data_IF_177398811613
#
_entry.id   IF_177398811613
#
_cell.length_a   1.000
_cell.length_b   1.000
_cell.length_c   1.000
_cell.angle_alpha   90.00
_cell.angle_beta   90.00
_cell.angle_gamma   90.00
#
_symmetry.space_group_name_H-M   'P 1'
#
loop_
_entity.id
_entity.type
_entity.pdbx_description
1 polymer ?
#
# COMPACT_ATOMS: atom_id res chain seq x y z
N UNK A 1 34.78 0.41 26.08
CA UNK A 1 33.76 -0.71 25.72
C UNK A 1 33.75 0.00 23.93
N UNK A 2 33.46 -1.72 23.17
CA UNK A 2 33.55 -1.84 22.19
C UNK A 2 32.48 -0.93 21.30
N UNK A 3 32.47 0.31 20.70
CA UNK A 3 31.62 0.55 19.59
C UNK A 3 31.24 -0.20 18.64
N UNK A 4 29.96 -0.61 17.68
CA UNK A 4 29.98 -0.79 16.36
C UNK A 4 29.40 0.19 15.88
N UNK A 5 29.00 0.54 14.14
CA UNK A 5 28.25 1.24 13.58
C UNK A 5 26.85 0.42 13.12
N UNK A 6 26.00 1.16 13.64
CA UNK A 6 24.78 0.59 13.02
C UNK A 6 24.08 0.34 11.87
N UNK A 7 23.73 -0.67 11.22
CA UNK A 7 23.42 -1.00 9.47
C UNK A 7 22.55 -0.12 8.96
N UNK A 8 21.71 0.38 10.09
CA UNK A 8 20.78 1.01 9.24
C UNK A 8 20.59 2.13 9.17
N UNK A 9 21.49 3.30 10.41
CA UNK A 9 21.53 4.90 10.59
C UNK A 9 23.03 5.43 10.69
N UNK A 10 23.99 4.04 10.24
CA UNK A 10 25.18 4.13 10.59
C UNK A 10 26.04 4.81 11.94
N UNK A 11 24.76 5.59 12.76
CA UNK A 11 25.72 5.80 14.02
C UNK A 11 26.17 4.74 14.74
N UNK A 12 27.18 5.20 15.69
CA UNK A 12 27.95 4.37 16.69
C UNK A 12 26.91 3.87 17.50
N UNK A 13 26.81 2.72 18.26
CA UNK A 13 26.45 2.19 19.48
C UNK A 13 26.93 1.22 20.26
N UNK A 14 26.81 1.43 20.96
CA UNK A 14 27.64 0.11 22.38
C UNK A 14 26.66 -1.16 22.46
N UNK A 15 27.06 -1.94 21.97
CA UNK A 15 25.96 -3.39 21.86
C UNK A 15 25.64 -4.27 23.18
N UNK A 16 24.68 -4.92 23.34
CA UNK A 16 24.43 -5.27 24.91
C UNK A 16 25.28 -6.83 25.02
N UNK A 17 26.04 -6.84 25.70
CA UNK A 17 26.77 -7.70 26.55
C UNK A 17 26.39 -8.95 26.39
N UNK A 18 25.00 -9.30 26.32
CA UNK A 18 24.04 -10.18 25.82
C UNK A 18 24.50 -10.86 24.19
N UNK A 19 24.35 -9.92 23.54
CA UNK A 19 24.36 -9.75 22.00
C UNK A 19 25.50 -9.55 21.08
N UNK A 20 26.51 -9.60 21.71
CA UNK A 20 28.22 -8.78 20.71
C UNK A 20 27.76 -8.74 19.26
N UNK A 21 26.94 -9.74 18.97
CA UNK A 21 26.94 -9.73 17.10
C UNK A 21 25.79 -8.49 16.87
N UNK A 22 24.95 -7.97 17.30
CA UNK A 22 24.29 -6.92 17.03
C UNK A 22 24.56 -5.71 16.37
N UNK A 23 23.89 -5.72 15.28
CA UNK A 23 24.20 -5.29 14.25
C UNK A 23 23.33 -3.43 13.64
N UNK A 24 22.58 -3.85 14.36
CA UNK A 24 21.04 -2.30 14.97
C UNK A 24 21.41 -2.27 16.08
N UNK A 25 21.43 -0.62 16.50
CA UNK A 25 20.81 -0.07 17.35
C UNK A 25 19.68 -0.42 18.02
N UNK A 26 19.41 0.65 19.11
CA UNK A 26 18.02 0.30 19.96
C UNK A 26 17.21 1.40 19.68
N UNK A 27 17.46 1.84 18.63
CA UNK A 27 16.70 2.70 18.30
C UNK A 27 15.35 2.47 17.55
N UNK A 28 14.15 2.38 17.45
CA UNK A 28 12.63 1.94 17.47
C UNK A 28 13.15 2.07 15.84
N UNK A 29 12.95 3.37 14.91
CA UNK A 29 13.21 2.63 13.55
C UNK A 29 14.12 2.05 13.17
N UNK A 30 15.37 1.36 13.83
CA UNK A 30 16.16 0.79 13.65
C UNK A 30 16.09 -1.02 13.79
N UNK A 31 15.22 -1.04 15.40
CA UNK A 31 14.57 -1.79 14.99
C UNK A 31 13.53 -2.59 13.98
N UNK A 32 12.84 -1.06 13.92
CA UNK A 32 11.79 -1.88 12.62
C UNK A 32 12.10 -2.38 11.48
N UNK A 33 13.49 -1.57 10.87
CA UNK A 33 14.45 -2.18 9.58
C UNK A 33 14.22 -3.29 9.77
N UNK A 34 15.12 -3.91 10.64
CA UNK A 34 15.95 -4.92 11.38
C UNK A 34 14.91 -5.96 11.07
N UNK A 35 13.85 -6.18 11.49
CA UNK A 35 12.87 -7.04 11.80
C UNK A 35 12.31 -7.00 10.09
N UNK A 36 11.87 -5.61 9.31
CA UNK A 36 11.63 -6.30 8.13
C UNK A 36 12.41 -6.46 7.56
N UNK A 37 13.76 -6.29 6.88
CA UNK A 37 14.35 -7.13 6.74
C UNK A 37 14.60 -8.70 6.79
N UNK A 38 14.93 -8.89 8.00
CA UNK A 38 14.49 -10.45 8.20
C UNK A 38 13.21 -10.97 7.67
N UNK A 39 12.13 -10.26 8.00
CA UNK A 39 11.10 -11.29 7.17
C UNK A 39 11.21 -11.23 6.00
N UNK A 40 11.40 -9.98 5.09
CA UNK A 40 12.26 -10.27 3.61
C UNK A 40 12.66 -11.28 3.23
N UNK A 41 13.31 -11.55 3.89
CA UNK A 41 14.46 -12.37 3.85
C UNK A 41 13.67 -13.91 3.92
N UNK A 42 13.37 -13.97 5.31
CA UNK A 42 12.57 -15.31 5.78
C UNK A 42 11.21 -15.44 3.94
N UNK A 43 10.58 -14.55 3.69
CA UNK A 43 9.68 -14.47 2.86
C UNK A 43 10.34 -15.11 1.61
N UNK A 44 11.41 -14.96 1.03
CA UNK A 44 12.01 -14.94 0.23
C UNK A 44 12.71 -16.48 0.39
N UNK A 45 13.21 -16.82 1.05
CA UNK A 45 13.97 -18.25 1.58
C UNK A 45 13.16 -19.38 1.90
N UNK A 46 12.61 -19.02 2.89
CA UNK A 46 11.84 -20.17 3.54
C UNK A 46 10.06 -20.56 3.18
N UNK A 47 10.25 -21.44 1.97
CA UNK A 47 8.85 -21.63 1.47
C UNK A 47 7.67 -22.01 2.60
N UNK A 48 8.01 -22.90 3.55
CA UNK A 48 7.57 -23.26 4.07
C UNK A 48 6.42 -22.15 5.47
N UNK A 49 7.62 -20.93 5.49
CA UNK A 49 6.89 -19.94 6.31
C UNK A 49 5.87 -19.05 5.85
N UNK A 50 6.54 -18.91 4.37
CA UNK A 50 5.23 -18.62 3.74
C UNK A 50 4.19 -18.62 3.74
N UNK A 51 3.94 -20.39 3.27
CA UNK A 51 2.79 -21.15 3.37
C UNK A 51 2.04 -20.94 4.38
N UNK A 52 2.78 -21.44 5.62
CA UNK A 52 2.21 -21.10 6.47
C UNK A 52 1.68 -19.51 7.49
N UNK A 53 1.96 -19.01 6.87
CA UNK A 53 1.85 -17.53 6.47
C UNK A 53 0.23 -17.40 5.82
N UNK A 54 0.57 -17.94 5.04
CA UNK A 54 -1.05 -17.54 4.00
C UNK A 54 -1.61 -18.31 4.88
N UNK A 55 -1.64 -19.85 4.85
CA UNK A 55 -2.69 -20.62 5.77
C UNK A 55 -2.92 -20.18 6.92
N UNK A 56 -2.28 -19.43 7.56
CA UNK A 56 -3.02 -18.64 8.71
C UNK A 56 -3.92 -17.34 8.35
N UNK A 57 -3.46 -16.49 7.54
CA UNK A 57 -3.89 -15.39 6.90
C UNK A 57 -5.86 -16.18 6.39
N UNK A 58 -5.76 -17.13 5.85
CA UNK A 58 -6.78 -17.51 5.40
C UNK A 58 -7.39 -18.24 6.18
N UNK A 59 -7.53 -18.96 7.30
CA UNK A 59 -7.91 -19.71 8.48
C UNK A 59 -8.58 -18.66 9.17
N UNK A 60 -7.90 -17.38 9.43
CA UNK A 60 -8.20 -16.27 9.98
C UNK A 60 -9.71 -15.63 9.53
N UNK A 61 -9.60 -14.83 7.85
CA UNK A 61 -10.26 -14.79 7.52
C UNK A 61 -11.97 -15.28 7.12
N UNK A 62 -11.53 -16.68 7.14
CA UNK A 62 -13.19 -17.54 6.93
C UNK A 62 -13.52 -17.44 8.29
N UNK A 63 -12.54 -17.76 9.68
CA UNK A 63 -13.30 -17.52 11.01
C UNK A 63 -13.72 -15.89 11.04
N UNK A 64 -13.46 -15.03 10.53
CA UNK A 64 -13.85 -13.17 10.41
C UNK A 64 -14.31 -12.74 9.59
N UNK A 65 -15.16 -13.21 8.54
CA UNK A 65 -15.82 -12.78 7.45
C UNK A 65 -16.07 -11.21 7.40
N UNK A 66 -17.01 -10.75 8.11
CA UNK A 66 -17.14 -9.52 8.77
C UNK A 66 -16.19 -8.13 9.42
N UNK A 67 -15.43 -8.58 9.80
CA UNK A 67 -14.32 -8.34 9.82
C UNK A 67 -13.67 -6.64 9.78
N UNK A 68 -13.13 -6.83 8.68
CA UNK A 68 -13.70 -5.37 7.67
C UNK A 68 -14.70 -4.18 7.56
N UNK A 69 -15.98 -4.97 7.56
CA UNK A 69 -16.81 -4.21 7.60
C UNK A 69 -17.06 -3.33 8.98
N UNK A 70 -16.68 -4.45 9.39
CA UNK A 70 -16.94 -4.01 11.06
C UNK A 70 -15.91 -3.20 11.53
N UNK A 71 -14.86 -2.91 11.17
CA UNK A 71 -13.85 -2.24 11.66
C UNK A 71 -13.81 -0.80 11.03
N UNK A 72 -14.58 -0.83 9.50
CA UNK A 72 -14.28 0.64 9.44
C UNK A 72 -15.37 0.78 9.39
N UNK A 73 -16.98 0.70 9.57
CA UNK A 73 -17.80 1.11 10.58
C UNK A 73 -18.17 1.87 11.99
N UNK A 74 -16.40 0.99 12.54
CA UNK A 74 -16.16 1.91 13.90
C UNK A 74 -15.49 3.13 13.53
N UNK A 75 -14.46 2.93 13.02
CA UNK A 75 -13.19 4.01 12.44
C UNK A 75 -14.57 5.17 12.08
N UNK A 76 -15.49 5.20 10.93
CA UNK A 76 -16.54 6.26 10.63
C UNK A 76 -17.49 6.64 11.97
N UNK A 77 -17.23 6.01 12.92
CA UNK A 77 -17.89 6.90 14.11
C UNK A 77 -16.92 7.74 15.21
N UNK A 78 -15.83 7.60 14.74
CA UNK A 78 -14.55 8.49 15.78
C UNK A 78 -14.28 9.42 14.99
N UNK A 79 -14.27 9.74 13.65
CA UNK A 79 -14.05 10.52 12.49
C UNK A 79 -15.04 11.85 12.87
N UNK A 80 -14.77 13.23 13.19
CA UNK A 80 -15.65 14.34 13.91
C UNK A 80 -16.47 14.28 12.05
N UNK A 81 -17.41 14.17 12.21
CA UNK A 81 -18.73 14.17 11.23
C UNK A 81 -17.83 15.73 10.23
N UNK A 82 -18.19 15.21 8.69
CA UNK A 82 -17.75 15.69 7.76
C UNK A 82 -18.94 16.86 7.48
N UNK A 83 -18.79 18.12 7.92
CA UNK A 83 -19.33 19.21 7.69
C UNK A 83 -20.05 19.16 6.36
N UNK A 84 -21.22 18.84 6.48
CA UNK A 84 -21.71 19.19 4.94
C UNK A 84 -21.81 19.67 3.69
N UNK A 85 -20.72 19.72 3.26
CA UNK A 85 -20.43 20.35 1.94
C UNK A 85 -21.10 19.43 1.20
N UNK A 86 -22.68 19.90 0.94
CA UNK A 86 -23.71 19.64 -0.51
C UNK A 86 -22.71 19.53 -1.81
N UNK A 87 -22.24 18.20 -1.66
CA UNK A 87 -21.42 17.98 -2.76
C UNK A 87 -22.63 16.87 -3.57
N UNK A 88 -23.30 17.77 -4.73
CA UNK A 88 -24.55 17.21 -5.30
C UNK A 88 -23.59 15.90 -5.94
N UNK A 89 -23.86 15.04 -6.25
CA UNK A 89 -22.71 13.65 -6.41
C UNK A 89 -23.35 13.72 -8.00
N UNK A 90 -23.12 14.18 -9.00
CA UNK A 90 -23.70 13.26 -10.19
C UNK A 90 -23.54 12.26 -10.36
N UNK A 91 -24.69 11.74 -10.99
CA UNK A 91 -24.82 10.20 -10.67
C UNK A 91 -23.61 9.78 -11.75
N UNK A 92 -23.25 8.76 -11.36
CA UNK A 92 -21.88 8.21 -11.73
C UNK A 92 -22.27 7.70 -13.33
N UNK A 93 -21.94 8.29 -14.64
CA UNK A 93 -22.41 7.09 -15.86
C UNK A 93 -21.73 6.01 -15.46
N UNK A 94 -22.04 4.95 -16.09
CA UNK A 94 -21.69 3.71 -16.04
C UNK A 94 -20.67 4.07 -17.21
N UNK A 95 -19.34 3.42 -17.41
CA UNK A 95 -18.10 3.80 -18.37
C UNK A 95 -16.41 3.48 -17.75
N UNK A 96 -16.26 3.45 -19.24
CA UNK A 96 -14.50 3.56 -19.18
C UNK A 96 -14.36 4.86 -18.75
N UNK A 97 -13.16 5.32 -18.05
CA UNK A 97 -13.35 6.69 -18.36
C UNK A 97 -11.34 7.25 -18.13
N UNK A 98 -10.98 7.77 -18.90
CA UNK A 98 -9.69 8.51 -18.33
C UNK A 98 -9.36 8.93 -17.68
N UNK A 99 -8.39 9.48 -16.74
CA UNK A 99 -8.25 9.84 -15.83
C UNK A 99 -6.96 10.74 -15.36
N UNK A 100 -6.69 12.22 -16.05
CA UNK A 100 -5.31 12.82 -16.29
C UNK A 100 -5.21 13.89 -14.65
N UNK A 101 -3.80 13.75 -14.21
CA UNK A 101 -3.63 14.72 -13.53
C UNK A 101 -2.66 16.00 -13.77
N UNK A 102 -3.07 16.99 -13.58
CA UNK A 102 -2.62 18.23 -14.12
C UNK A 102 -2.40 18.69 -12.78
N UNK A 103 -0.71 19.34 -12.65
CA UNK A 103 -0.31 20.18 -11.62
C UNK A 103 -0.39 21.41 -11.89
N UNK A 104 -0.84 22.40 -10.73
CA UNK A 104 -1.63 23.65 -10.75
C UNK A 104 -0.23 24.55 -10.56
N UNK A 105 -0.14 25.75 -11.69
CA UNK A 105 1.45 26.19 -11.30
C UNK A 105 1.14 27.87 -10.75
N UNK A 106 -0.05 27.69 -10.09
CA UNK A 106 0.12 28.72 -8.93
C UNK A 106 -0.46 28.64 -7.22
N UNK A 107 -0.64 26.72 -7.24
CA UNK A 107 -1.20 26.79 -6.06
C UNK A 107 0.27 26.64 -4.97
N UNK A 108 0.58 27.29 -3.65
CA UNK A 108 1.47 27.69 -2.89
C UNK A 108 1.36 25.97 -2.18
N UNK A 109 0.66 25.03 -2.47
CA UNK A 109 1.04 23.32 -1.66
C UNK A 109 0.23 22.32 -3.09
N UNK A 110 1.16 21.20 -2.57
CA UNK A 110 1.08 19.87 -3.44
C UNK A 110 -0.63 19.60 -3.60
N UNK A 111 -1.67 20.74 -4.99
CA UNK A 111 -2.80 20.58 -5.10
C UNK A 111 -2.54 19.71 -6.68
N UNK A 112 -3.18 18.44 -6.86
CA UNK A 112 -3.37 17.95 -8.15
C UNK A 112 -4.84 18.37 -8.68
N UNK A 113 -4.78 18.46 -9.95
CA UNK A 113 -6.55 18.47 -10.14
C UNK A 113 -6.53 17.04 -10.93
N UNK A 114 -7.52 16.51 -11.00
CA UNK A 114 -8.03 15.17 -11.61
C UNK A 114 -9.00 15.32 -12.34
N UNK A 115 -8.59 15.69 -14.17
CA UNK A 115 -9.69 15.80 -15.00
C UNK A 115 -10.39 14.19 -15.40
N UNK A 116 -11.60 13.83 -14.95
CA UNK A 116 -11.64 12.80 -15.50
C UNK A 116 -12.74 12.99 -16.81
N UNK A 117 -12.12 11.98 -17.86
CA UNK A 117 -12.87 12.21 -19.53
C UNK A 117 -13.21 10.52 -19.34
N UNK A 118 -15.00 10.45 -20.69
CA UNK A 118 -15.40 9.28 -20.77
C UNK A 118 -14.40 9.12 -21.49
N UNK A 119 -14.13 7.77 -21.83
CA UNK A 119 -13.37 6.99 -22.70
C UNK A 119 -14.44 6.41 -23.72
N UNK A 120 -14.44 7.17 -25.37
CA UNK A 120 -15.53 7.01 -25.95
C UNK A 120 -15.24 5.28 -26.54
N UNK A 121 -16.16 4.71 -26.75
CA UNK A 121 -15.60 3.46 -26.80
C UNK A 121 -16.07 2.77 -28.29
N UNK A 122 -16.13 4.02 -29.03
CA UNK A 122 -16.59 3.91 -30.75
C UNK A 122 -15.01 3.72 -31.63
N UNK A 123 -14.56 2.78 -31.43
CA UNK A 123 -13.60 2.63 -32.44
C UNK A 123 -14.15 2.16 -33.65
N UNK A 124 -13.54 2.62 -34.82
CA UNK A 124 -14.09 2.04 -36.12
C UNK A 124 -13.26 1.52 -36.66
N UNK A 125 -12.24 0.96 -36.03
CA UNK A 125 -10.98 0.34 -36.21
C UNK A 125 -11.07 -1.26 -36.20
N UNK A 126 -12.33 -1.89 -36.01
CA UNK A 126 -12.54 -3.20 -36.05
C UNK A 126 -13.98 -3.38 -37.23
N UNK A 127 -13.81 -3.07 -38.28
CA UNK A 127 -13.88 -3.63 -39.31
C UNK A 127 -12.98 -4.18 -40.66
N UNK A 128 -12.61 -5.17 -40.69
CA UNK A 128 -11.57 -6.09 -41.99
C UNK A 128 -10.22 -5.78 -41.58
N UNK A 129 -9.75 -7.70 -40.77
CA UNK A 129 -8.73 -8.32 -40.20
C UNK A 129 -9.21 -9.54 -39.99
N UNK A 130 -10.15 -9.47 -40.66
CA UNK A 130 -10.47 -11.51 -40.80
C UNK A 130 -11.15 -12.13 -42.13
N UNK A 131 -9.86 -12.02 -43.49
CA UNK A 131 -10.66 -12.72 -44.14
C UNK A 131 -9.32 -13.50 -44.24
N UNK A 132 -9.44 -15.37 -44.31
CA UNK A 132 -9.42 -16.28 -44.56
C UNK A 132 -7.61 -16.68 -45.36
N UNK A 133 -6.90 -17.00 -45.00
CA UNK A 133 -5.87 -17.57 -45.96
C UNK A 133 -6.30 -19.53 -45.09
N UNK A 134 -7.17 -20.16 -46.44
CA UNK A 134 -6.37 -21.38 -46.94
C UNK A 134 -6.17 -21.63 -48.01
#
# INVERSE_FOLDING_TARGET
>A
MPTKNCACCGEPFTPRPQVPDQAYCSAPACQRERRLRWQSVKMQTDPDYRDNQSRSQRAWLDRNPDYWRTYRSQTDKSSPAPVATVVTKGTPLSGLYWIKFQQEPSAKSDVWIAEITPARVECPCKKDACKERT
#
